data_IF_238059460125
#
_entry.id   IF_238059460125
#
_cell.length_a   1.000
_cell.length_b   1.000
_cell.length_c   1.000
_cell.angle_alpha   90.00
_cell.angle_beta   90.00
_cell.angle_gamma   90.00
#
_symmetry.space_group_name_H-M   'P 1'
#
loop_
_entity.id
_entity.type
_entity.pdbx_description
1 polymer ?
#
# COMPACT_ATOMS: atom_id res chain seq x y z
N UNK A 1 17.58 -4.40 -6.51
CA UNK A 1 16.39 -6.37 -6.40
C UNK A 1 15.56 -6.42 -7.51
N UNK A 2 14.76 -5.34 -8.27
CA UNK A 2 13.44 -5.77 -9.13
C UNK A 2 13.99 -7.04 -10.01
N UNK A 3 14.96 -7.22 -10.30
CA UNK A 3 15.57 -8.22 -11.50
C UNK A 3 15.48 -9.52 -10.77
N UNK A 4 16.11 -9.90 -9.51
CA UNK A 4 15.93 -11.39 -9.27
C UNK A 4 14.49 -11.74 -8.76
N UNK A 5 13.35 -10.74 -8.52
CA UNK A 5 12.42 -11.85 -8.10
C UNK A 5 11.13 -11.01 -9.32
N UNK A 6 11.65 -10.35 -10.60
CA UNK A 6 10.75 -10.78 -11.84
C UNK A 6 11.37 -11.42 -12.95
N UNK A 7 11.22 -12.75 -12.64
CA UNK A 7 11.72 -14.00 -13.27
C UNK A 7 11.18 -13.96 -14.88
N UNK A 8 9.89 -13.41 -14.59
CA UNK A 8 8.82 -13.08 -15.73
C UNK A 8 9.06 -11.86 -16.60
N UNK A 9 9.55 -11.27 -15.71
CA UNK A 9 9.67 -9.92 -16.70
C UNK A 9 7.79 -8.77 -16.80
N UNK A 10 6.98 -9.44 -15.35
CA UNK A 10 5.53 -9.34 -15.38
C UNK A 10 5.48 -8.01 -15.22
N UNK A 11 6.80 -6.81 -14.81
CA UNK A 11 7.02 -5.72 -14.81
C UNK A 11 6.92 -4.83 -16.28
N UNK A 12 7.28 -5.45 -16.96
CA UNK A 12 6.59 -4.85 -18.64
C UNK A 12 5.51 -4.57 -18.57
N UNK A 13 4.36 -5.67 -18.66
CA UNK A 13 3.15 -5.49 -18.44
C UNK A 13 2.33 -4.48 -17.73
N UNK A 14 3.46 -3.41 -17.14
CA UNK A 14 2.62 -2.79 -16.15
C UNK A 14 2.61 -1.34 -16.96
N UNK A 15 1.57 -0.62 -16.64
CA UNK A 15 1.73 0.71 -17.43
C UNK A 15 2.70 1.73 -16.33
N UNK A 16 3.17 2.72 -16.87
CA UNK A 16 3.93 4.24 -16.44
C UNK A 16 3.45 4.43 -15.11
N UNK A 17 2.13 4.35 -15.18
CA UNK A 17 1.31 5.18 -14.45
C UNK A 17 1.15 3.72 -12.87
N UNK A 18 1.24 2.60 -13.40
CA UNK A 18 1.42 1.65 -12.50
C UNK A 18 2.50 1.23 -11.78
N UNK A 19 3.45 1.96 -12.26
CA UNK A 19 5.06 1.39 -12.18
C UNK A 19 4.88 2.71 -11.20
N UNK A 20 4.73 3.36 -11.37
CA UNK A 20 4.30 5.18 -10.39
C UNK A 20 4.02 4.69 -9.37
N UNK A 21 2.85 4.43 -9.14
CA UNK A 21 1.83 4.04 -7.93
C UNK A 21 2.80 3.01 -7.22
N UNK A 22 3.69 2.24 -7.69
CA UNK A 22 4.35 1.01 -6.60
C UNK A 22 5.57 1.62 -6.14
N UNK A 23 6.39 2.47 -6.91
CA UNK A 23 7.73 3.31 -6.72
C UNK A 23 7.13 4.03 -5.71
N UNK A 24 5.98 4.94 -5.89
CA UNK A 24 5.65 6.22 -4.27
C UNK A 24 5.23 5.29 -2.91
N UNK A 25 4.46 4.00 -3.28
CA UNK A 25 4.05 3.57 -1.65
C UNK A 25 5.25 3.22 -1.60
N UNK A 26 6.51 2.13 -2.45
CA UNK A 26 7.33 1.63 -2.37
C UNK A 26 8.43 2.64 -1.21
N UNK A 27 8.98 3.89 -1.67
CA UNK A 27 9.10 4.78 -1.09
C UNK A 27 8.60 5.50 0.15
N UNK A 28 7.77 5.10 0.18
CA UNK A 28 6.63 5.50 1.58
C UNK A 28 7.45 4.35 2.62
N UNK A 29 7.17 3.05 1.83
CA UNK A 29 7.57 2.31 2.76
C UNK A 29 9.13 1.98 3.12
N UNK A 30 10.35 2.60 2.19
CA UNK A 30 11.65 2.54 2.57
C UNK A 30 11.51 3.11 3.73
N UNK A 31 11.05 5.29 3.71
CA UNK A 31 11.81 5.91 4.59
C UNK A 31 11.10 6.25 5.80
N UNK A 32 9.49 5.43 5.60
CA UNK A 32 8.52 6.02 6.71
C UNK A 32 8.41 4.73 7.84
N UNK A 33 8.37 3.71 7.44
CA UNK A 33 7.70 2.57 8.00
C UNK A 33 8.67 1.58 8.44
N UNK A 34 9.69 1.14 7.35
CA UNK A 34 10.76 0.00 7.80
C UNK A 34 11.63 0.53 8.86
N UNK A 35 12.18 2.25 9.10
CA UNK A 35 12.84 2.45 10.26
C UNK A 35 12.42 2.19 11.39
N UNK A 36 10.82 2.23 12.03
CA UNK A 36 10.22 2.30 13.08
C UNK A 36 9.75 0.72 12.95
N UNK A 37 8.76 -0.36 12.17
CA UNK A 37 8.74 -1.45 12.72
C UNK A 37 9.05 -2.16 13.27
N UNK A 38 10.47 -2.70 13.22
CA UNK A 38 11.51 -3.37 14.42
C UNK A 38 11.10 -3.56 15.32
N UNK A 39 10.75 -2.45 15.94
CA UNK A 39 10.24 -1.76 17.70
C UNK A 39 9.05 -2.43 17.84
N UNK A 40 8.01 -2.01 16.68
CA UNK A 40 6.33 -2.07 17.12
C UNK A 40 6.49 -3.28 16.76
N UNK A 41 7.09 -4.42 16.48
CA UNK A 41 6.96 -5.82 16.42
C UNK A 41 7.72 -6.35 17.63
N UNK A 42 8.13 -5.93 18.18
CA UNK A 42 9.27 -6.43 19.33
C UNK A 42 8.04 -6.28 20.18
N UNK A 43 7.03 -5.16 20.30
CA UNK A 43 6.48 -4.25 21.60
C UNK A 43 5.05 -4.86 21.00
N UNK A 44 4.49 -4.84 20.03
CA UNK A 44 3.06 -6.01 19.51
C UNK A 44 2.04 -4.45 19.37
N UNK A 45 2.89 -3.67 19.00
CA UNK A 45 2.35 -1.69 18.94
C UNK A 45 2.10 -2.12 17.13
N UNK A 46 1.05 -0.77 17.13
CA UNK A 46 1.31 -0.42 15.60
C UNK A 46 1.86 1.42 15.42
N UNK A 47 2.55 1.86 14.66
CA UNK A 47 3.09 3.08 14.70
C UNK A 47 1.74 3.99 14.01
N UNK A 48 0.95 4.11 14.61
CA UNK A 48 -0.10 4.72 14.30
C UNK A 48 0.00 6.56 13.68
N UNK A 49 1.34 7.08 14.22
CA UNK A 49 1.56 8.65 13.67
C UNK A 49 2.01 8.35 11.75
N UNK A 50 1.73 6.94 10.96
CA UNK A 50 2.26 6.91 10.10
C UNK A 50 0.34 7.58 9.55
N UNK A 51 -0.54 7.06 10.07
CA UNK A 51 -1.71 6.63 9.41
C UNK A 51 -2.35 7.97 8.73
N UNK A 52 -1.88 9.09 9.47
CA UNK A 52 -2.18 10.62 8.12
C UNK A 52 -1.18 10.36 7.51
N UNK A 53 -0.36 9.94 7.01
CA UNK A 53 0.52 9.73 6.09
C UNK A 53 0.21 8.86 5.02
N UNK A 54 -0.34 7.76 5.61
CA UNK A 54 -0.76 7.17 4.44
C UNK A 54 -2.04 7.34 3.71
N UNK A 55 -3.22 8.21 5.01
CA UNK A 55 -4.21 8.41 4.14
C UNK A 55 -3.72 10.04 2.98
N UNK A 56 -2.90 10.28 3.30
CA UNK A 56 -2.67 11.76 2.46
C UNK A 56 -1.62 10.71 0.94
N UNK A 57 -1.27 9.85 1.51
CA UNK A 57 -0.78 9.10 0.19
C UNK A 57 -2.04 8.58 -0.45
N UNK A 58 -3.43 8.25 -0.24
CA UNK A 58 -4.15 8.02 -0.95
C UNK A 58 -4.22 6.55 -1.22
N UNK A 59 -3.70 5.46 0.03
CA UNK A 59 -3.78 4.29 0.04
C UNK A 59 -5.09 3.73 0.38
N UNK A 60 -5.84 4.49 1.13
CA UNK A 60 -6.81 3.85 2.11
C UNK A 60 -8.11 3.94 1.12
N UNK A 61 -8.74 2.94 0.25
CA UNK A 61 -9.87 2.56 -0.48
C UNK A 61 -9.21 3.15 -1.66
N UNK A 62 -8.30 3.24 -2.48
CA UNK A 62 -7.81 3.76 -3.24
C UNK A 62 -8.39 2.66 -5.04
N UNK A 63 -8.99 1.98 -4.98
CA UNK A 63 -9.68 1.41 -5.86
C UNK A 63 -10.94 2.00 -6.16
N UNK A 64 -11.83 2.63 -5.11
CA UNK A 64 -12.84 2.61 -4.51
C UNK A 64 -13.19 4.39 -5.86
N UNK A 65 -14.48 5.24 -6.13
CA UNK A 65 -15.14 5.68 -6.98
C UNK A 65 -15.83 6.45 -6.08
N UNK A 66 -15.69 7.83 -6.19
CA UNK A 66 -16.75 8.65 -5.04
C UNK A 66 -16.07 9.32 -3.87
N UNK A 67 -16.47 10.26 -3.19
CA UNK A 67 -16.41 10.00 -1.83
C UNK A 67 -15.12 10.91 -1.70
N UNK A 68 -14.23 11.47 -2.66
CA UNK A 68 -13.00 11.38 -2.58
C UNK A 68 -12.38 10.14 -2.64
N UNK A 69 -12.41 9.02 -2.53
CA UNK A 69 -11.79 7.59 -3.42
C UNK A 69 -10.96 7.92 -4.55
N UNK A 70 -9.46 7.72 -4.69
CA UNK A 70 -8.75 8.06 -5.81
C UNK A 70 -9.41 7.38 -7.08
N UNK A 71 -10.18 6.35 -6.76
CA UNK A 71 -10.75 5.76 -8.45
C UNK A 71 -9.95 4.82 -9.08
N UNK A 72 -8.83 4.40 -8.57
CA UNK A 72 -7.62 3.82 -9.24
C UNK A 72 -8.01 2.19 -9.67
N UNK A 73 -6.81 1.61 -10.22
CA UNK A 73 -7.12 0.23 -10.59
C UNK A 73 -7.24 -0.88 -9.96
N UNK A 74 -7.79 -1.85 -9.82
CA UNK A 74 -7.05 -3.12 -9.22
C UNK A 74 -5.90 -3.05 -9.15
N UNK A 75 -5.00 -3.03 -10.26
CA UNK A 75 -3.92 -3.37 -10.77
C UNK A 75 -2.74 -2.62 -9.61
N UNK A 76 -2.92 -1.06 -9.63
CA UNK A 76 -2.42 -0.25 -8.90
C UNK A 76 -2.91 -0.72 -7.30
N UNK A 77 -3.80 -1.17 -7.03
CA UNK A 77 -4.21 -1.57 -5.47
C UNK A 77 -3.59 -2.79 -5.15
N UNK A 78 -3.56 -3.35 -5.93
CA UNK A 78 -2.63 -4.69 -5.85
C UNK A 78 -0.42 -4.58 -5.64
N UNK A 79 -0.50 -3.75 -6.39
CA UNK A 79 0.92 -2.88 -6.44
C UNK A 79 0.76 -2.57 -5.29
N UNK A 80 0.14 -1.14 -5.04
CA UNK A 80 0.64 -0.87 -3.45
C UNK A 80 0.37 -1.70 -2.52
N UNK A 81 -0.74 -2.70 -1.97
CA UNK A 81 -0.80 -3.88 -1.19
C UNK A 81 1.08 -4.47 -1.46
N UNK A 82 1.47 -5.39 -2.32
CA UNK A 82 3.13 -5.39 -2.50
C UNK A 82 3.88 -4.96 -2.03
N UNK A 83 4.04 -3.45 -1.64
CA UNK A 83 4.81 -2.69 -1.38
C UNK A 83 4.40 -2.32 0.55
N UNK A 84 3.69 -2.59 0.79
CA UNK A 84 3.05 -2.12 1.86
C UNK A 84 3.42 -3.54 3.12
N UNK A 85 3.38 -4.43 2.24
CA UNK A 85 3.21 -6.23 2.63
C UNK A 85 4.85 -6.35 2.35
N UNK A 86 6.00 -5.66 1.36
CA UNK A 86 7.63 -5.65 1.99
C UNK A 86 7.86 -5.10 3.06
N UNK A 87 7.38 -3.98 3.23
CA UNK A 87 7.50 -3.59 4.37
C UNK A 87 6.98 -4.59 5.87
N UNK A 88 5.45 -4.78 5.97
CA UNK A 88 5.40 -5.80 6.67
C UNK A 88 4.04 -6.25 6.53
N UNK A 89 3.08 -7.22 7.41
CA UNK A 89 1.87 -7.85 6.44
C UNK A 89 1.17 -7.10 7.67
N UNK A 90 1.64 -6.56 8.56
CA UNK A 90 0.33 -6.00 10.05
C UNK A 90 0.33 -4.46 9.12
N UNK A 91 1.27 -3.65 8.05
CA UNK A 91 0.62 -2.80 7.37
C UNK A 91 -0.48 -2.58 6.22
N UNK A 92 0.25 -3.88 5.33
CA UNK A 92 -0.84 -4.04 4.69
C UNK A 92 -2.16 -4.63 5.40
N UNK A 93 -2.35 -5.18 6.12
CA UNK A 93 -3.66 -5.40 6.79
C UNK A 93 -4.81 -4.11 7.22
N UNK A 94 -3.74 -3.43 8.19
CA UNK A 94 -4.30 -2.03 8.00
C UNK A 94 -4.95 -1.44 7.09
N UNK A 95 -4.19 -1.13 6.21
CA UNK A 95 -4.99 -0.72 4.92
C UNK A 95 -5.77 -1.32 4.36
N UNK A 96 -5.64 -2.42 4.12
CA UNK A 96 -6.90 -3.84 3.85
C UNK A 96 -8.09 -3.51 4.48
N UNK A 97 -8.32 -3.70 5.36
CA UNK A 97 -8.99 -3.81 6.76
C UNK A 97 -10.02 -1.88 5.96
N UNK A 98 -9.91 -1.15 6.17
CA UNK A 98 -10.05 0.27 6.14
C UNK A 98 -10.60 0.50 4.72
N UNK A 99 -9.73 -0.35 3.71
CA UNK A 99 -10.17 0.05 2.54
C UNK A 99 -11.55 -0.97 1.62
N UNK A 100 -10.96 -2.55 2.06
CA UNK A 100 -12.07 -3.03 1.76
C UNK A 100 -13.26 -4.23 2.81
N UNK A 101 -12.64 -3.64 3.78
CA UNK A 101 -13.68 -4.25 4.48
C UNK A 101 -14.13 -2.99 5.44
N UNK A 102 -14.28 -2.30 5.30
CA UNK A 102 -14.49 -1.32 6.08
C UNK A 102 -15.66 0.33 4.82
N UNK A 103 -14.35 0.78 4.15
CA UNK A 103 -15.24 1.99 3.24
C UNK A 103 -15.79 1.10 2.15
N UNK A 104 -15.32 0.12 1.57
CA UNK A 104 -16.01 -0.81 0.45
C UNK A 104 -17.65 -1.10 0.83
N UNK A 105 -17.69 -1.68 1.94
CA UNK A 105 -19.22 -2.05 2.27
C UNK A 105 -19.81 -1.27 2.52
N UNK A 106 -19.83 0.22 2.78
CA UNK A 106 -19.91 1.27 3.41
C UNK A 106 -20.50 2.25 2.00
N UNK A 107 -19.87 1.74 0.79
CA UNK A 107 -19.73 2.75 -0.27
C UNK A 107 -20.79 1.99 -0.99
N UNK A 108 -21.49 0.71 -0.54
CA UNK A 108 -22.73 -0.48 -1.28
C UNK A 108 -24.01 -0.10 -1.25
#
# INVERSE_FOLDING_TARGET
MPELVDFYRTDDLLTEEERLVRSTVGRFVDQRFLPVIAEHYEQATFPMEIVPELAKLGVFGMHLRGYGAAGMSNVMYGLACQELERGDSGLRSFVSVQGSLCMFPILR
#
